data_IF_618374468365
#
_entry.id   IF_618374468365
#
_cell.length_a   1.000
_cell.length_b   1.000
_cell.length_c   1.000
_cell.angle_alpha   90.00
_cell.angle_beta   90.00
_cell.angle_gamma   90.00
#
_symmetry.space_group_name_H-M   'P 1'
#
loop_
_entity.id
_entity.type
_entity.pdbx_description
1 polymer ?
#
# COMPACT_ATOMS: atom_id res chain seq x y z
N UNK A 1 16.85 -7.81 -12.24
CA UNK A 1 15.60 -6.79 -12.90
C UNK A 1 15.59 -5.82 -14.00
N UNK A 2 14.55 -5.41 -15.00
CA UNK A 2 15.04 -4.51 -15.72
C UNK A 2 15.11 -3.58 -14.91
N UNK A 3 15.90 -2.53 -15.30
CA UNK A 3 15.79 -0.87 -14.55
C UNK A 3 14.14 -0.51 -14.74
N UNK A 4 13.20 -0.44 -15.52
CA UNK A 4 11.72 -0.28 -16.03
C UNK A 4 11.08 -0.70 -14.63
N UNK A 5 11.81 -1.94 -14.38
CA UNK A 5 10.98 -2.75 -13.68
C UNK A 5 11.21 -2.38 -12.01
N UNK A 6 12.02 -2.11 -11.80
CA UNK A 6 12.63 -1.33 -10.62
C UNK A 6 11.98 -0.58 -9.92
N UNK A 7 11.87 0.53 -10.85
CA UNK A 7 11.18 2.05 -11.10
C UNK A 7 9.45 1.81 -10.76
N UNK A 8 8.81 0.58 -11.77
CA UNK A 8 7.56 0.50 -11.16
C UNK A 8 7.10 -0.42 -10.30
N UNK A 9 7.99 -0.98 -9.30
CA UNK A 9 7.77 -1.58 -8.21
C UNK A 9 8.16 -0.70 -7.00
N UNK A 10 9.28 0.34 -7.31
CA UNK A 10 9.50 0.99 -6.34
C UNK A 10 7.70 2.14 -6.68
N UNK A 11 7.07 2.94 -7.55
CA UNK A 11 6.04 3.61 -7.50
C UNK A 11 4.75 2.80 -6.84
N UNK A 12 4.98 1.10 -6.79
CA UNK A 12 3.50 1.03 -6.99
C UNK A 12 3.61 0.10 -4.80
N UNK A 13 4.81 0.48 -4.62
CA UNK A 13 5.34 0.32 -3.19
C UNK A 13 4.97 1.42 -2.43
N UNK A 14 5.42 3.03 -2.66
CA UNK A 14 4.83 4.26 -2.82
C UNK A 14 3.63 4.52 -2.80
N UNK A 15 2.78 4.15 -3.41
CA UNK A 15 1.13 4.04 -3.96
C UNK A 15 0.56 3.39 -2.55
N UNK A 16 1.12 1.79 -2.18
CA UNK A 16 0.74 1.24 -1.32
C UNK A 16 1.15 1.96 0.19
N UNK A 17 1.90 2.51 0.54
CA UNK A 17 2.32 3.72 1.64
C UNK A 17 1.54 4.89 1.60
N UNK A 18 1.44 5.11 0.44
CA UNK A 18 0.08 6.57 0.47
C UNK A 18 -1.02 5.97 0.85
N UNK A 19 -1.81 4.56 0.27
CA UNK A 19 -3.08 4.14 1.17
C UNK A 19 -3.03 3.86 2.18
N UNK A 20 -2.03 2.90 2.91
CA UNK A 20 -1.52 2.73 4.17
C UNK A 20 -1.98 3.77 5.07
N UNK A 21 -1.33 4.99 4.82
CA UNK A 21 -1.14 6.22 5.66
C UNK A 21 -3.00 6.83 5.69
N UNK A 22 -3.06 7.04 4.21
CA UNK A 22 -4.61 7.55 4.52
C UNK A 22 -5.85 6.36 5.46
N UNK A 23 -5.96 5.26 4.67
CA UNK A 23 -6.78 3.94 5.85
C UNK A 23 -6.08 3.91 7.22
N UNK A 24 -5.06 4.03 7.47
CA UNK A 24 -4.78 4.02 9.41
C UNK A 24 -5.35 5.34 10.10
N UNK A 25 -4.31 6.68 9.29
CA UNK A 25 -4.12 7.80 9.86
C UNK A 25 -5.15 8.96 9.74
N UNK A 26 -5.36 8.86 8.15
CA UNK A 26 -6.23 9.91 8.01
C UNK A 26 -7.66 9.48 6.95
N UNK A 27 -8.21 8.25 8.01
CA UNK A 27 -9.47 7.91 7.40
C UNK A 27 -10.77 9.14 7.47
N UNK A 28 -10.87 9.29 8.21
CA UNK A 28 -11.61 10.11 8.59
C UNK A 28 -11.98 12.02 8.26
N UNK A 29 -10.39 12.23 7.88
CA UNK A 29 -10.28 13.82 7.35
C UNK A 29 -9.90 13.27 6.03
N UNK A 30 -8.60 13.13 5.63
CA UNK A 30 -8.17 12.93 3.81
C UNK A 30 -9.19 11.60 3.16
N UNK A 31 -9.96 10.48 4.00
CA UNK A 31 -10.29 9.62 3.40
C UNK A 31 -12.09 10.13 2.82
N UNK A 32 -11.80 11.04 4.20
CA UNK A 32 -13.39 11.70 3.23
C UNK A 32 -13.17 12.48 1.84
N UNK A 33 -11.78 12.88 1.47
CA UNK A 33 -11.54 13.73 0.29
C UNK A 33 -11.58 13.02 -0.69
N UNK A 34 -11.03 11.78 -0.21
CA UNK A 34 -10.12 10.70 -1.78
C UNK A 34 -11.77 9.66 -1.96
N UNK A 35 -12.42 9.12 -0.75
CA UNK A 35 -13.03 8.62 -1.22
C UNK A 35 -14.65 9.15 -1.60
N UNK A 36 -14.87 9.74 -2.51
CA UNK A 36 -16.00 11.01 -2.42
C UNK A 36 -17.33 10.07 -2.57
N UNK A 37 -17.20 8.88 -2.90
CA UNK A 37 -18.39 7.85 -2.99
C UNK A 37 -18.97 7.01 -2.01
N UNK A 38 -18.14 7.14 -1.22
CA UNK A 38 -18.46 6.38 0.13
C UNK A 38 -18.83 7.26 1.23
N UNK A 39 -20.00 6.90 1.68
CA UNK A 39 -20.74 7.32 2.79
C UNK A 39 -20.01 7.83 3.97
N UNK A 40 -20.29 9.09 3.87
CA UNK A 40 -19.78 10.40 4.75
C UNK A 40 -20.05 9.90 6.36
N UNK A 41 -21.37 9.30 6.86
CA UNK A 41 -21.67 8.82 7.67
C UNK A 41 -20.73 7.39 7.98
N UNK A 42 -20.40 6.59 7.21
CA UNK A 42 -19.54 5.70 7.48
C UNK A 42 -18.07 5.96 7.93
N UNK A 43 -17.70 7.14 7.29
CA UNK A 43 -15.96 6.92 7.87
C UNK A 43 -15.45 6.64 8.99
N UNK A 44 -16.41 7.64 10.47
CA UNK A 44 -16.28 6.75 12.23
C UNK A 44 -16.43 5.78 12.24
N UNK A 45 -17.54 4.57 11.99
CA UNK A 45 -17.58 3.52 12.49
C UNK A 45 -17.06 2.76 12.14
N UNK A 46 -16.22 3.02 10.62
CA UNK A 46 -15.62 1.92 10.11
C UNK A 46 -13.92 2.44 10.01
N UNK A 47 -13.49 3.18 10.81
CA UNK A 47 -12.53 3.99 11.25
C UNK A 47 -11.23 2.69 11.53
N UNK A 48 -11.95 1.45 12.20
CA UNK A 48 -11.08 0.02 12.50
C UNK A 48 -10.70 -0.45 11.54
N UNK A 49 -12.07 -0.91 10.75
CA UNK A 49 -12.11 -1.85 9.31
C UNK A 49 -10.95 -1.32 8.46
N UNK A 50 -11.03 -0.04 8.59
CA UNK A 50 -9.93 1.15 7.39
C UNK A 50 -8.80 0.51 7.60
N UNK A 51 -8.29 0.63 9.16
CA UNK A 51 -7.07 0.37 9.47
C UNK A 51 -6.34 -0.70 9.74
N UNK A 52 -7.28 -1.87 9.42
CA UNK A 52 -6.93 -2.88 8.93
C UNK A 52 -6.33 -3.56 7.57
N UNK A 53 -7.61 -2.62 6.90
CA UNK A 53 -6.76 -2.68 5.30
C UNK A 53 -6.02 -1.82 4.85
N UNK A 54 -5.40 -0.87 5.73
CA UNK A 54 -4.40 0.09 5.63
C UNK A 54 -3.00 -1.02 6.15
N UNK A 55 -3.19 -1.87 6.77
CA UNK A 55 -2.40 -2.79 7.61
C UNK A 55 -2.04 -3.95 6.49
N UNK A 56 -2.88 -4.10 5.83
CA UNK A 56 -2.89 -5.15 4.68
C UNK A 56 -1.67 -4.17 3.37
N UNK A 57 -2.28 -3.22 3.18
CA UNK A 57 -1.40 -2.60 1.94
C UNK A 57 0.07 -1.99 2.69
N UNK A 58 0.42 -2.07 4.36
CA UNK A 58 1.63 -1.87 4.61
C UNK A 58 2.44 -3.22 4.58
N UNK A 59 1.85 -4.48 4.42
CA UNK A 59 1.99 -5.69 3.93
C UNK A 59 3.20 -5.83 2.49
N UNK A 60 1.74 -5.20 2.08
CA UNK A 60 2.25 -5.17 0.29
C UNK A 60 3.68 -4.67 0.10
N UNK A 61 3.15 -3.51 0.62
CA UNK A 61 4.64 -2.70 0.51
C UNK A 61 5.53 -3.04 0.88
N UNK A 62 5.84 -3.43 2.29
CA UNK A 62 6.79 -4.02 3.10
C UNK A 62 7.72 -4.75 2.07
N UNK A 63 6.62 -5.70 1.82
CA UNK A 63 7.30 -7.49 0.48
C UNK A 63 7.78 -6.46 -1.01
N UNK A 64 7.34 -5.19 -1.26
CA UNK A 64 7.96 -5.01 -2.20
C UNK A 64 9.29 -4.54 -2.45
N UNK A 65 9.35 -3.17 -1.30
CA UNK A 65 10.48 -2.93 -0.55
C UNK A 65 11.60 -4.05 -0.58
N UNK A 66 11.36 -5.38 0.12
CA UNK A 66 12.29 -5.99 0.51
C UNK A 66 12.30 -6.96 -0.80
N UNK A 67 11.44 -7.17 -2.06
CA UNK A 67 12.11 -7.15 -3.42
C UNK A 67 13.02 -6.72 -4.04
N UNK A 68 13.09 -4.92 -3.75
CA UNK A 68 14.34 -4.06 -4.08
C UNK A 68 15.23 -4.21 -2.81
N UNK A 69 15.71 -5.20 -2.17
CA UNK A 69 16.77 -4.82 -1.52
C UNK A 69 17.26 -6.74 -1.48
N UNK A 70 16.81 -7.51 -1.90
CA UNK A 70 17.00 -9.32 -2.07
C UNK A 70 18.44 -8.62 -2.77
N UNK A 71 19.67 -9.40 -2.75
CA UNK A 71 20.61 -9.68 -3.60
C UNK A 71 20.72 -10.75 -4.68
N UNK A 72 19.67 -11.89 -4.26
CA UNK A 72 19.39 -12.97 -5.29
C UNK A 72 18.54 -12.70 -6.13
N UNK A 73 18.78 -12.51 -7.27
CA UNK A 73 18.47 -11.82 -8.73
C UNK A 73 16.51 -13.18 -8.93
N UNK A 74 17.06 -14.02 -8.69
CA UNK A 74 15.95 -14.87 -8.79
C UNK A 74 14.57 -14.70 -7.43
N UNK A 75 15.11 -14.88 -6.27
CA UNK A 75 14.40 -14.23 -5.04
C UNK A 75 13.31 -13.11 -4.93
N UNK A 76 14.32 -11.94 -6.08
CA UNK A 76 14.03 -10.60 -5.82
C UNK A 76 12.68 -10.34 -6.66
N UNK A 77 12.83 -11.13 -8.03
CA UNK A 77 12.08 -11.54 -8.88
C UNK A 77 10.73 -12.17 -8.00
N UNK A 78 10.53 -12.90 -7.51
CA UNK A 78 9.60 -13.69 -6.72
C UNK A 78 8.89 -13.32 -6.12
N UNK A 79 9.46 -12.54 -4.81
CA UNK A 79 9.52 -12.01 -4.08
C UNK A 79 8.21 -10.70 -4.84
N UNK A 80 8.93 -10.06 -5.65
CA UNK A 80 8.37 -8.94 -6.10
C UNK A 80 6.64 -9.44 -7.78
N UNK A 81 6.81 -10.98 -7.45
CA UNK A 81 5.60 -11.00 -8.22
C UNK A 81 4.03 -11.57 -7.20
N UNK A 82 4.88 -12.04 -6.15
CA UNK A 82 3.95 -12.28 -5.24
C UNK A 82 3.45 -11.30 -4.60
N UNK A 83 3.93 -10.28 -4.32
CA UNK A 83 3.68 -8.81 -3.69
C UNK A 83 3.10 -8.15 -4.60
#
# INVERSE_FOLDING_TARGET
MKPIALVLITLVALEHIYILWIEMFAWTTKGRTTFKTFPAELFEPTRALAANQGLYNGFLAAGLIWSLLIGDPLWAKNVALFF
#
